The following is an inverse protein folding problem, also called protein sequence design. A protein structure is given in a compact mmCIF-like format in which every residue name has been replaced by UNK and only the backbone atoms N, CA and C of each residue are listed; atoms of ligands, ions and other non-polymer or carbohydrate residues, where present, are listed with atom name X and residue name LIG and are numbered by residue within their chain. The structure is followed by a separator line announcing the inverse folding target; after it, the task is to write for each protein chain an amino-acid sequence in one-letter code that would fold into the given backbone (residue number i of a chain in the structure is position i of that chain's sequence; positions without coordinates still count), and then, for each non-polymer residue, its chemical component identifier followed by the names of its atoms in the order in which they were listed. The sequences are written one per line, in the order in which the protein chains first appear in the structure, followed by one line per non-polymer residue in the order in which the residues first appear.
data_IF_977580209632
#
_entry.id   IF_977580209632
#
_cell.length_a   1.000
_cell.length_b   1.000
_cell.length_c   1.000
_cell.angle_alpha   90.00
_cell.angle_beta   90.00
_cell.angle_gamma   90.00
#
_symmetry.space_group_name_H-M   'P 1'
#
loop_
_entity.id
_entity.type
_entity.pdbx_description
1 polymer ?
#
# COMPACT_ATOMS: atom_id res chain seq x y z
N UNK A 1 -0.82 -2.03 14.31
CA UNK A 1 0.24 -2.95 13.81
C UNK A 1 0.61 -4.25 15.02
N UNK A 2 1.07 -5.50 14.68
CA UNK A 2 1.44 -6.54 16.22
C UNK A 2 3.16 -6.43 15.34
N UNK A 3 3.55 -6.69 16.67
CA UNK A 3 5.39 -6.72 16.61
C UNK A 3 5.99 -8.29 17.04
N UNK A 4 6.71 -9.14 16.49
CA UNK A 4 7.64 -9.61 16.96
C UNK A 4 8.77 -10.32 16.55
N UNK A 5 9.97 -11.04 17.39
CA UNK A 5 11.24 -11.40 16.87
C UNK A 5 11.05 -12.34 16.38
N UNK A 6 10.45 -12.77 15.17
CA UNK A 6 10.17 -14.20 14.55
C UNK A 6 11.44 -14.42 13.73
N UNK A 7 12.53 -15.35 13.04
CA UNK A 7 13.26 -15.74 12.36
C UNK A 7 12.73 -14.84 10.63
N UNK A 8 11.86 -14.88 10.18
CA UNK A 8 11.54 -14.36 9.26
C UNK A 8 11.29 -13.00 9.47
N UNK A 9 10.67 -12.36 10.35
CA UNK A 9 10.65 -10.94 10.73
C UNK A 9 12.08 -10.17 10.86
N UNK A 10 13.21 -11.11 11.32
CA UNK A 10 14.45 -10.85 11.44
C UNK A 10 15.05 -10.36 9.96
N UNK A 11 14.35 -11.79 9.36
CA UNK A 11 15.23 -11.58 7.82
C UNK A 11 15.20 -10.13 6.92
N UNK A 12 13.33 -9.76 7.04
CA UNK A 12 12.85 -8.38 6.67
C UNK A 12 14.16 -7.63 7.08
N UNK A 13 14.94 -7.18 7.78
CA UNK A 13 16.13 -6.49 8.42
C UNK A 13 16.81 -6.05 7.00
N UNK A 14 17.30 -7.10 6.09
CA UNK A 14 18.20 -7.04 5.62
C UNK A 14 17.72 -6.47 4.00
N UNK A 15 16.15 -6.13 3.85
CA UNK A 15 15.54 -5.05 2.93
C UNK A 15 15.49 -3.48 3.38
N UNK A 16 15.76 -2.99 4.65
CA UNK A 16 15.58 -2.02 5.18
C UNK A 16 16.86 -1.20 4.78
N UNK A 17 17.08 -0.33 3.60
CA UNK A 17 18.21 0.41 3.36
C UNK A 17 19.02 1.14 4.86
N UNK A 18 18.00 1.34 5.32
CA UNK A 18 19.11 2.00 6.77
C UNK A 18 20.23 1.36 7.82
N UNK A 19 19.57 -0.07 7.47
CA UNK A 19 20.07 -1.48 8.31
C UNK A 19 21.24 -2.18 7.29
N UNK A 20 20.92 -2.40 6.06
CA UNK A 20 21.97 -2.84 5.08
C UNK A 20 22.78 -1.79 4.61
N UNK A 21 23.23 -0.40 5.16
CA UNK A 21 24.41 0.24 5.35
C UNK A 21 25.40 0.23 6.59
N UNK A 22 24.59 -0.25 7.69
CA UNK A 22 25.41 -0.99 8.97
C UNK A 22 26.57 -1.72 8.43
N UNK A 23 27.74 -1.92 9.37
CA UNK A 23 28.81 -2.65 8.53
C UNK A 23 28.36 -4.21 9.37
N UNK A 24 28.46 -4.85 8.80
CA UNK A 24 28.37 -6.64 9.74
C UNK A 24 28.33 -7.03 10.85
N UNK A 25 29.03 -6.48 11.83
CA UNK A 25 29.31 -6.05 12.73
C UNK A 25 28.52 -5.53 13.82
N UNK A 26 27.90 -4.19 13.56
CA UNK A 26 26.64 -3.46 14.10
C UNK A 26 25.77 -4.29 13.36
N UNK A 27 25.59 -5.13 12.31
CA UNK A 27 24.05 -5.72 11.89
C UNK A 27 24.25 -7.13 13.05
N UNK A 28 25.00 -7.82 12.98
CA UNK A 28 25.16 -8.97 13.79
C UNK A 28 24.86 -8.82 14.86
N UNK A 29 25.64 -7.24 16.01
CA UNK A 29 25.08 -7.23 17.30
C UNK A 29 23.88 -6.72 17.06
N UNK A 30 23.00 -6.01 16.43
CA UNK A 30 21.78 -5.73 16.50
C UNK A 30 20.79 -7.06 16.38
N UNK A 31 21.59 -7.80 15.95
CA UNK A 31 20.06 -9.16 15.37
C UNK A 31 20.43 -9.50 16.28
N UNK A 32 21.73 -10.07 17.31
CA UNK A 32 22.21 -10.77 18.51
C UNK A 32 21.04 -10.12 19.67
N UNK A 33 21.39 -9.01 19.75
CA UNK A 33 20.18 -8.12 20.47
C UNK A 33 18.62 -8.12 20.89
N UNK A 34 18.57 -8.61 19.41
CA UNK A 34 17.02 -8.39 19.21
C UNK A 34 16.55 -9.84 19.26
N UNK A 35 17.19 -11.19 19.27
CA UNK A 35 16.96 -12.21 19.72
C UNK A 35 16.78 -12.27 21.19
N UNK A 36 17.63 -11.64 21.89
CA UNK A 36 17.01 -11.68 23.27
C UNK A 36 15.73 -11.58 24.09
N UNK A 37 14.98 -11.21 23.13
CA UNK A 37 12.88 -10.68 23.06
C UNK A 37 12.78 -12.53 22.69
N UNK A 38 12.14 -12.89 23.34
CA UNK A 38 11.39 -14.25 23.16
C UNK A 38 10.60 -14.22 21.47
N UNK A 39 11.18 -14.61 20.92
CA UNK A 39 9.59 -15.43 19.31
C UNK A 39 8.83 -15.65 19.58
N UNK A 40 8.54 -16.64 20.70
CA UNK A 40 6.76 -16.77 20.59
C UNK A 40 6.25 -15.36 20.87
N UNK A 41 6.12 -14.67 21.70
CA UNK A 41 5.91 -13.39 22.23
C UNK A 41 5.07 -12.50 21.16
N UNK A 42 4.11 -12.58 21.12
CA UNK A 42 3.29 -11.36 19.98
C UNK A 42 3.31 -9.92 20.97
N UNK A 43 3.44 -9.10 20.14
CA UNK A 43 3.61 -7.84 20.83
C UNK A 43 2.28 -6.72 20.16
N UNK A 44 1.03 -6.69 20.74
CA UNK A 44 0.04 -5.90 19.78
C UNK A 44 -0.04 -4.31 20.26
N UNK A 45 0.91 -3.57 21.35
CA UNK A 45 1.23 -2.63 21.45
C UNK A 45 2.56 -1.91 20.98
N UNK A 46 2.63 -1.06 20.49
CA UNK A 46 4.11 -0.23 19.81
C UNK A 46 4.91 -0.28 21.33
N UNK A 47 4.37 0.54 21.95
CA UNK A 47 4.91 0.93 22.91
C UNK A 47 5.49 0.11 24.23
N UNK A 48 4.75 -1.33 24.34
CA UNK A 48 5.53 -2.32 25.30
C UNK A 48 6.31 -2.87 24.49
N UNK A 49 6.22 -3.11 22.89
CA UNK A 49 7.46 -3.56 22.31
C UNK A 49 8.82 -2.80 22.26
N UNK A 50 8.61 -1.38 22.28
CA UNK A 50 9.82 -0.40 21.67
C UNK A 50 10.55 -0.05 23.56
N UNK A 51 9.60 -0.15 24.15
CA UNK A 51 10.11 -0.73 25.79
C UNK A 51 11.21 -2.22 25.56
N UNK A 52 10.82 -2.90 25.25
CA UNK A 52 11.59 -4.31 25.68
C UNK A 52 12.92 -4.08 24.47
N UNK A 53 12.73 -3.66 23.13
CA UNK A 53 13.25 -3.47 22.52
C UNK A 53 14.79 -2.43 22.94
N UNK A 54 13.93 -0.71 23.61
CA UNK A 54 15.07 -0.37 24.06
C UNK A 54 16.17 -1.05 25.05
N UNK A 55 15.59 -2.06 26.02
CA UNK A 55 15.93 -2.52 27.26
C UNK A 55 17.12 -3.69 26.54
N UNK A 56 17.09 -4.62 25.14
CA UNK A 56 18.04 -5.52 24.77
C UNK A 56 18.97 -4.52 24.50
N UNK A 57 18.30 -3.45 23.78
CA UNK A 57 19.65 -2.66 22.67
C UNK A 57 20.92 -2.20 23.46
N UNK A 58 19.87 -1.43 25.04
CA UNK A 58 20.90 -0.81 26.26
C UNK A 58 21.95 -1.65 26.82
N UNK A 59 21.00 -3.19 26.69
CA UNK A 59 21.81 -4.50 27.51
C UNK A 59 22.57 -5.01 27.11
N UNK A 60 22.89 -4.74 25.74
CA UNK A 60 23.76 -5.10 24.54
C UNK A 60 25.27 -4.00 24.85
N UNK A 61 24.54 -2.82 25.22
CA UNK A 61 25.92 -1.62 25.12
C UNK A 61 25.69 -0.80 23.57
N UNK A 62 24.96 -0.88 22.78
CA UNK A 62 24.68 -0.65 21.88
C UNK A 62 23.49 0.79 21.53
N UNK A 63 24.12 1.67 20.87
CA UNK A 63 23.62 3.02 20.18
C UNK A 63 22.96 3.60 18.45
N UNK A 64 21.69 2.96 18.97
CA UNK A 64 20.54 2.79 17.87
C UNK A 64 20.42 3.95 16.87
N UNK A 65 20.54 4.48 15.76
CA UNK A 65 19.98 5.77 15.04
C UNK A 65 18.69 5.55 14.87
N UNK A 66 17.83 6.91 15.02
CA UNK A 66 16.46 6.55 14.80
C UNK A 66 16.07 6.24 13.50
N UNK A 67 16.87 6.34 12.52
CA UNK A 67 16.41 5.92 11.11
C UNK A 67 16.91 4.39 11.28
N UNK A 68 18.00 3.87 11.63
CA UNK A 68 17.95 2.44 12.17
C UNK A 68 16.87 1.72 13.43
N UNK A 69 16.34 2.80 13.94
CA UNK A 69 15.42 1.76 14.89
C UNK A 69 14.04 1.89 14.17
N UNK A 70 13.67 2.96 13.51
CA UNK A 70 12.03 2.82 12.35
C UNK A 70 12.52 1.87 11.69
N UNK A 71 13.34 1.14 11.15
CA UNK A 71 13.84 0.24 9.82
C UNK A 71 13.63 -1.27 10.82
N UNK A 72 13.77 -1.41 12.49
CA UNK A 72 14.06 -2.38 13.29
C UNK A 72 12.23 -2.50 13.25
N UNK A 73 11.37 -1.06 13.50
CA UNK A 73 10.43 -1.45 13.98
C UNK A 73 9.32 -1.95 12.96
N UNK A 74 9.65 -1.14 11.54
CA UNK A 74 8.97 -2.02 10.44
C UNK A 74 9.46 -3.30 10.03
N UNK A 75 10.30 -3.51 10.27
CA UNK A 75 10.46 -4.88 9.87
C UNK A 75 10.31 -6.13 10.95
N UNK A 76 10.10 -5.46 12.37
CA UNK A 76 9.75 -6.73 13.01
C UNK A 76 8.05 -6.77 13.01
N UNK A 77 7.27 -5.49 12.31
CA UNK A 77 6.15 -5.14 12.36
C UNK A 77 4.94 -6.11 11.25
N UNK A 78 3.97 -6.30 11.91
CA UNK A 78 2.81 -6.68 10.65
C UNK A 78 1.84 -6.04 11.15
N UNK A 79 0.80 -6.34 10.15
CA UNK A 79 -1.08 -5.66 10.12
C UNK A 79 -1.50 -6.94 10.92
N UNK A 80 -2.20 -5.90 11.79
CA UNK A 80 -3.26 -7.00 12.46
C UNK A 80 -4.47 -5.97 13.12
N UNK A 81 -5.52 -6.29 12.75
CA UNK A 81 -6.41 -5.65 13.02
C UNK A 81 -7.03 -5.73 14.25
N UNK A 82 -6.74 -7.01 15.25
CA UNK A 82 -6.67 -6.90 16.71
C UNK A 82 -5.46 -5.91 17.41
N UNK A 83 -4.50 -5.71 17.05
CA UNK A 83 -3.93 -4.51 17.87
C UNK A 83 -4.10 -2.65 17.89
N UNK A 84 -2.89 -2.78 18.94
CA UNK A 84 -3.84 -1.38 19.17
C UNK A 84 -3.47 -0.11 18.27
N UNK A 85 -3.64 0.48 18.24
CA UNK A 85 -3.48 1.96 17.41
C UNK A 85 -2.54 2.31 17.29
N UNK A 86 -1.46 2.96 16.70
CA UNK A 86 -0.40 3.24 16.85
C UNK A 86 -0.90 4.67 16.82
N UNK A 87 0.04 5.16 18.05
CA UNK A 87 0.11 6.95 18.05
C UNK A 87 1.25 7.34 17.53
N UNK A 88 1.06 8.84 17.25
CA UNK A 88 2.35 9.91 16.71
C UNK A 88 2.62 10.29 18.45
N UNK A 89 3.75 11.17 18.37
CA UNK A 89 4.20 12.10 20.03
C UNK A 89 3.01 12.71 20.36
N UNK A 90 2.53 13.32 19.81
CA UNK A 90 1.44 14.18 19.82
C UNK A 90 -0.16 13.47 20.78
N UNK A 91 -0.20 11.75 20.42
CA UNK A 91 -1.25 11.25 21.01
C UNK A 91 -2.04 10.90 20.05
N UNK A 92 -2.25 11.75 18.42
CA UNK A 92 -2.85 11.17 17.50
C UNK A 92 -2.52 10.30 16.51
N UNK A 93 -3.60 8.98 15.96
CA UNK A 93 -3.28 8.07 14.90
C UNK A 93 -2.43 7.87 14.04
N UNK A 94 -1.99 7.08 13.91
CA UNK A 94 -0.61 7.57 12.86
C UNK A 94 -1.46 6.68 11.82
N UNK A 95 -1.73 7.83 10.66
CA UNK A 95 -1.82 7.68 9.30
C UNK A 95 -1.38 6.29 8.52
N UNK A 96 -2.51 4.76 8.23
CA UNK A 96 -1.46 4.06 7.17
C UNK A 96 -1.80 4.35 5.57
N UNK A 97 -0.36 4.27 5.07
CA UNK A 97 -0.46 4.99 3.76
C UNK A 97 -0.84 4.39 3.03
N UNK A 98 -0.77 2.23 3.11
CA UNK A 98 -1.49 1.74 2.00
C UNK A 98 -2.83 2.13 1.83
N UNK A 99 -3.88 2.69 3.27
CA UNK A 99 -5.10 2.54 3.42
C UNK A 99 -5.72 3.99 2.79
N UNK A 100 -4.94 5.05 2.50
CA UNK A 100 -5.19 5.88 1.75
C UNK A 100 -6.23 6.37 0.48
N UNK A 101 -7.10 6.93 0.54
CA UNK A 101 -8.15 7.09 -0.19
C UNK A 101 -8.87 8.32 -1.24
N UNK A 102 -9.74 8.26 -1.63
CA UNK A 102 -9.97 9.79 -2.55
C UNK A 102 -11.71 9.73 -2.41
N UNK A 103 -12.20 10.28 -1.66
CA UNK A 103 -13.65 10.44 -2.06
C UNK A 103 -13.82 11.67 -3.25
N UNK A 104 -14.97 11.38 -4.13
CA UNK A 104 -15.42 12.41 -5.10
C UNK A 104 -16.57 13.44 -4.42
N UNK A 105 -16.17 14.53 -3.84
CA UNK A 105 -17.37 15.13 -3.09
C UNK A 105 -18.15 16.01 -4.33
N UNK A 106 -19.26 16.01 -4.56
CA UNK A 106 -20.11 17.34 -5.57
C UNK A 106 -19.59 18.22 -4.72
N UNK A 107 -18.87 19.08 -6.01
CA UNK A 107 -18.76 20.60 -6.02
C UNK A 107 -19.74 21.60 -4.70
N UNK A 108 -21.02 21.60 -5.01
CA UNK A 108 -21.45 22.39 -4.69
C UNK A 108 -22.22 21.71 -2.73
N UNK A 109 -21.55 20.25 -2.50
CA UNK A 109 -21.82 19.65 -1.11
C UNK A 109 -20.88 20.01 -0.02
N UNK A 110 -21.11 20.51 1.15
CA UNK A 110 -19.85 20.38 1.93
C UNK A 110 -18.97 19.19 2.41
N UNK A 111 -18.02 19.13 2.23
CA UNK A 111 -17.07 18.44 2.26
C UNK A 111 -16.86 17.38 3.47
N UNK A 112 -16.93 18.14 4.95
CA UNK A 112 -17.15 17.78 6.13
C UNK A 112 -19.15 17.15 6.39
N UNK A 113 -19.54 17.42 6.06
CA UNK A 113 -20.99 16.42 5.97
C UNK A 113 -21.10 15.18 4.75
N UNK A 114 -20.39 15.50 4.10
CA UNK A 114 -20.71 14.31 2.47
C UNK A 114 -19.68 13.10 3.66
N UNK A 115 -18.11 13.34 4.53
CA UNK A 115 -17.87 12.38 4.79
C UNK A 115 -18.45 11.92 5.88
N UNK A 116 -19.03 12.77 6.93
CA UNK A 116 -20.26 11.61 8.48
C UNK A 116 -20.99 11.42 7.85
N UNK A 117 -21.58 12.13 6.49
CA UNK A 117 -23.09 10.60 5.76
C UNK A 117 -22.32 9.64 5.00
N UNK A 118 -20.94 9.66 4.10
CA UNK A 118 -20.82 8.87 3.41
C UNK A 118 -20.00 7.94 3.29
N UNK A 119 -18.75 8.14 4.45
CA UNK A 119 -17.60 7.90 4.50
C UNK A 119 -17.56 6.75 5.97
N UNK A 120 -17.95 8.12 7.13
CA UNK A 120 -17.67 6.96 8.20
C UNK A 120 -18.94 6.32 8.75
N UNK A 121 -19.64 6.17 8.27
CA UNK A 121 -20.84 5.01 9.02
C UNK A 121 -20.04 3.67 8.30
N UNK A 122 -19.32 3.62 7.15
CA UNK A 122 -18.77 2.59 6.37
C UNK A 122 -17.39 2.16 6.56
N UNK A 123 -16.62 3.04 7.03
CA UNK A 123 -15.30 3.38 7.93
C UNK A 123 -15.21 4.46 9.18
N UNK A 124 -15.68 3.95 10.34
CA UNK A 124 -15.19 4.76 11.82
C UNK A 124 -14.09 5.40 11.85
N UNK A 125 -12.82 4.51 11.57
CA UNK A 125 -11.53 5.05 11.79
C UNK A 125 -10.74 6.10 11.04
N UNK A 126 -11.42 6.51 9.52
CA UNK A 126 -10.82 7.27 8.84
C UNK A 126 -11.26 9.11 9.27
N UNK A 127 -10.27 10.00 9.01
CA UNK A 127 -10.40 11.15 9.24
C UNK A 127 -10.06 11.87 7.77
N UNK A 128 -10.37 13.25 7.56
CA UNK A 128 -9.77 13.66 7.19
C UNK A 128 -8.77 14.38 6.42
N UNK A 129 -7.84 14.21 5.64
CA UNK A 129 -6.06 14.95 5.61
C UNK A 129 -6.33 16.13 5.18
N UNK A 130 -7.11 17.32 6.74
CA UNK A 130 -6.94 18.56 6.08
C UNK A 130 -5.34 19.38 5.74
N UNK A 131 -3.85 18.75 5.39
CA UNK A 131 -3.10 18.70 4.87
C UNK A 131 -3.15 19.20 3.04
N UNK A 132 -3.87 18.56 2.42
CA UNK A 132 -4.56 18.27 1.39
C UNK A 132 -4.88 19.46 1.04
N UNK A 133 -4.87 20.94 0.68
CA UNK A 133 -5.76 21.92 0.09
C UNK A 133 -5.48 22.35 -1.57
N UNK A 134 -6.43 23.09 -1.79
CA UNK A 134 -7.10 23.34 -3.59
C UNK A 134 -5.73 24.64 -3.25
N UNK A 135 -4.57 24.62 -4.68
CA UNK A 135 -3.91 25.78 -4.41
C UNK A 135 -4.42 27.58 -4.98
N UNK A 136 -5.68 27.41 -5.59
CA UNK A 136 -6.08 28.49 -5.75
C UNK A 136 -7.11 28.76 -4.78
N UNK A 137 -7.70 28.27 -3.76
CA UNK A 137 -9.07 28.70 -2.85
C UNK A 137 -8.59 28.31 -1.64
N UNK A 138 -7.76 27.21 -1.34
CA UNK A 138 -7.24 27.09 -0.02
C UNK A 138 -7.90 26.14 0.91
N UNK A 139 -8.95 25.88 0.14
CA UNK A 139 -9.85 24.84 1.29
C UNK A 139 -9.51 23.85 1.02
N UNK A 140 -9.96 22.46 1.60
CA UNK A 140 -9.31 21.37 2.11
C UNK A 140 -10.10 20.43 0.78
N UNK A 141 -9.26 19.57 -0.04
CA UNK A 141 -9.40 19.04 -1.22
C UNK A 141 -8.85 19.39 -2.71
N UNK A 142 -9.14 19.15 -3.35
CA UNK A 142 -8.52 19.51 -4.78
C UNK A 142 -9.47 19.60 -5.97
N UNK A 143 -10.06 20.83 -6.29
CA UNK A 143 -11.23 21.34 -7.05
C UNK A 143 -10.81 20.60 -8.66
N UNK A 144 -11.68 19.48 -9.23
CA UNK A 144 -11.68 19.06 -10.49
C UNK A 144 -13.43 18.96 -10.83
N UNK A 145 -12.92 18.90 -12.25
CA UNK A 145 -13.53 18.88 -13.09
C UNK A 145 -13.38 17.64 -13.84
N UNK A 146 -14.69 16.71 -14.03
CA UNK A 146 -14.53 15.02 -14.67
C UNK A 146 -15.49 15.61 -16.22
N UNK A 147 -14.68 14.99 -16.75
CA UNK A 147 -15.69 14.51 -18.41
C UNK A 147 -15.81 13.26 -18.52
N UNK A 148 -17.12 12.19 -18.40
CA UNK A 148 -17.14 11.21 -18.46
C UNK A 148 -17.00 10.88 -19.64
N UNK A 149 -16.22 10.59 -20.54
CA UNK A 149 -15.34 10.31 -21.96
C UNK A 149 -16.66 9.32 -22.72
N UNK A 150 -16.54 8.50 -21.76
CA UNK A 150 -17.20 7.25 -21.94
C UNK A 150 -19.07 7.55 -22.34
N UNK A 151 -19.29 8.19 -21.22
CA UNK A 151 -21.06 8.71 -20.92
C UNK A 151 -21.33 9.61 -22.75
N UNK A 152 -20.18 10.18 -22.97
CA UNK A 152 -20.64 11.31 -24.05
C UNK A 152 -20.01 10.95 -25.39
N UNK A 153 -19.05 10.22 -25.51
CA UNK A 153 -18.34 10.25 -26.61
C UNK A 153 -18.19 8.28 -27.33
N UNK A 154 -18.49 7.87 -26.27
CA UNK A 154 -18.84 6.35 -26.81
C UNK A 154 -19.98 6.30 -27.72
N UNK A 155 -19.75 5.64 -29.32
CA UNK A 155 -19.83 5.13 -29.99
C UNK A 155 -19.83 3.29 -30.18
N UNK A 156 -21.04 2.97 -29.37
CA UNK A 156 -21.28 1.55 -30.30
C UNK A 156 -21.13 1.16 -31.26
N UNK A 157 -20.30 0.63 -31.65
CA UNK A 157 -19.67 -0.48 -32.89
C UNK A 157 -20.43 -2.35 -32.24
N UNK A 158 -21.31 -2.37 -33.59
CA UNK A 158 -21.79 -2.85 -33.36
C UNK A 158 -20.65 -4.66 -34.01
N UNK A 159 -20.78 -5.29 -33.17
CA UNK A 159 -19.66 -6.38 -33.83
C UNK A 159 -20.60 -7.04 -35.13
N UNK A 160 -19.20 -7.77 -36.06
CA UNK A 160 -19.86 -7.62 -37.32
C UNK A 160 -20.59 -9.07 -37.25
N UNK A 161 -21.63 -9.51 -38.38
CA UNK A 161 -22.44 -10.88 -38.13
C UNK A 161 -21.20 -12.01 -38.02
N UNK A 162 -21.49 -13.20 -37.31
CA UNK A 162 -20.52 -14.28 -37.04
C UNK A 162 -20.62 -15.01 -38.33
N UNK A 163 -21.52 -14.72 -39.19
CA UNK A 163 -21.64 -15.64 -40.30
C UNK A 163 -20.78 -14.44 -42.10
N UNK A 164 -20.86 -13.64 -41.27
CA UNK A 164 -19.72 -12.58 -42.34
C UNK A 164 -18.35 -13.42 -42.26
N UNK A 165 -17.90 -13.25 -40.98
CA UNK A 165 -16.51 -13.77 -40.49
C UNK A 165 -16.51 -15.08 -40.87
N UNK A 166 -17.35 -16.33 -40.70
CA UNK A 166 -17.03 -17.40 -41.23
C UNK A 166 -16.83 -17.65 -42.77
N UNK A 167 -17.40 -16.68 -43.51
CA UNK A 167 -17.51 -16.51 -44.82
C UNK A 167 -16.25 -15.63 -45.68
N UNK A 168 -15.90 -14.79 -44.78
CA UNK A 168 -13.79 -14.76 -45.16
C UNK A 168 -13.10 -15.56 -45.09
N UNK A 169 -13.54 -16.08 -43.47
CA UNK A 169 -12.35 -17.26 -43.57
C UNK A 169 -12.33 -18.43 -44.89
N UNK A 170 -13.47 -18.91 -44.87
CA UNK A 170 -13.60 -20.07 -45.75
C UNK A 170 -13.14 -19.02 -47.22
N UNK A 171 -13.33 -18.02 -47.69
CA UNK A 171 -12.59 -17.53 -48.62
C UNK A 171 -11.06 -17.39 -48.83
N UNK A 172 -10.64 -17.20 -47.25
CA UNK A 172 -9.45 -17.07 -47.22
C UNK A 172 -8.78 -18.49 -47.33
N UNK A 173 -9.14 -18.98 -46.92
CA UNK A 173 -8.67 -20.80 -46.67
C UNK A 173 -8.99 -21.12 -47.83
N UNK A 174 -9.39 -21.36 -48.76
CA UNK A 174 -10.04 -21.37 -50.67
C UNK A 174 -8.35 -20.74 -51.12
N UNK A 175 -8.34 -19.29 -50.82
CA UNK A 175 -7.01 -18.75 -51.36
C UNK A 175 -5.82 -19.18 -51.14
N UNK A 176 -5.24 -19.32 -49.95
CA UNK A 176 -4.65 -19.74 -49.44
C UNK A 176 -4.43 -21.22 -49.96
N UNK A 177 -5.07 -22.28 -50.26
CA UNK A 177 -4.81 -23.51 -50.81
C UNK A 177 -4.50 -23.61 -52.46
N UNK A 178 -5.39 -22.23 -53.22
CA UNK A 178 -4.96 -21.99 -54.41
C UNK A 178 -3.31 -21.67 -54.56
N UNK A 179 -2.78 -20.78 -53.76
CA UNK A 179 -1.76 -20.00 -53.63
C UNK A 179 -0.56 -21.51 -53.56
N UNK A 180 -0.68 -22.20 -52.42
CA UNK A 180 0.27 -23.36 -52.50
C UNK A 180 0.16 -23.86 -53.27
N UNK A 181 -1.21 -24.45 -54.16
CA UNK A 181 -0.82 -25.57 -55.12
C UNK A 181 -0.20 -24.76 -56.39
N UNK A 182 -0.78 -23.87 -56.53
CA UNK A 182 0.77 -22.72 -57.73
C UNK A 182 1.97 -22.51 -57.28
N UNK A 183 2.78 -22.76 -55.64
CA UNK A 183 3.91 -22.56 -55.33
C UNK A 183 4.44 -24.17 -55.95
N UNK A 184 3.45 -25.29 -55.74
CA UNK A 184 3.85 -26.90 -55.86
C UNK A 184 3.87 -27.21 -57.43
N UNK A 185 3.57 -26.62 -58.50
CA UNK A 185 3.36 -26.53 -59.46
C UNK A 185 5.00 -25.73 -60.47
#
# INVERSE_FOLDING_TARGET
MNFQTSKERIERLYEQKSFTKLTKEEQEAIINAIRDIDDSKLFRNRDEFEKELKKVIKKAGLSIKASVMKAILTALSERDEHADICLDKDGNPEPDPELRDYENVPLKQDIYEYFEQEVKPYVPDAWINETITDDKDGFVGKVGYEIPFTRYFYKFEKLRPSSEIAKEIQELEASIVEKIRGLLA
#
